data_IF_309090279665
#
_entry.id   IF_309090279665
#
_cell.length_a   1.000
_cell.length_b   1.000
_cell.length_c   1.000
_cell.angle_alpha   90.00
_cell.angle_beta   90.00
_cell.angle_gamma   90.00
#
_symmetry.space_group_name_H-M   'P 1'
#
loop_
_entity.id
_entity.type
_entity.pdbx_description
1 polymer ?
#
# COMPACT_ATOMS: atom_id res chain seq x y z
N UNK A 1 9.34 -15.11 -9.74
CA UNK A 1 9.72 -13.78 -10.07
C UNK A 1 9.00 -12.86 -9.17
N UNK A 2 9.85 -12.08 -8.54
CA UNK A 2 9.49 -10.69 -7.93
C UNK A 2 8.14 -10.61 -7.14
N UNK A 3 7.37 -10.33 -6.10
CA UNK A 3 5.94 -10.09 -6.18
C UNK A 3 4.62 -9.18 -6.57
N UNK A 4 5.96 -8.18 -7.28
CA UNK A 4 5.25 -7.18 -7.95
C UNK A 4 4.40 -8.15 -9.21
N UNK A 5 5.62 -8.56 -10.43
CA UNK A 5 5.60 -8.74 -11.46
C UNK A 5 4.92 -10.43 -11.43
N UNK A 6 5.10 -11.48 -10.39
CA UNK A 6 4.10 -12.23 -10.32
C UNK A 6 2.58 -12.21 -10.36
N UNK A 7 2.53 -11.12 -9.77
CA UNK A 7 0.81 -10.73 -9.28
C UNK A 7 0.27 -10.21 -10.77
N UNK A 8 1.27 -9.38 -11.49
CA UNK A 8 0.32 -8.67 -13.12
C UNK A 8 0.43 -10.02 -13.56
N UNK A 9 1.76 -11.28 -13.97
CA UNK A 9 1.32 -12.22 -14.55
C UNK A 9 -0.08 -13.09 -14.45
N UNK A 10 -0.23 -13.44 -13.06
CA UNK A 10 -1.37 -14.02 -12.83
C UNK A 10 -2.81 -13.46 -12.56
N UNK A 11 -2.70 -11.93 -13.15
CA UNK A 11 -3.99 -11.05 -13.87
C UNK A 11 -3.53 -9.78 -13.90
N UNK A 12 -3.32 -9.77 -15.41
CA UNK A 12 -2.94 -8.89 -15.84
C UNK A 12 -3.64 -7.23 -15.86
N UNK A 13 -4.53 -7.06 -15.57
CA UNK A 13 -5.46 -6.72 -14.86
C UNK A 13 -5.51 -6.06 -13.48
N UNK A 14 -4.96 -6.43 -12.94
CA UNK A 14 -4.50 -6.18 -11.47
C UNK A 14 -3.68 -4.76 -11.18
N UNK A 15 -3.70 -3.91 -11.03
CA UNK A 15 -3.10 -2.53 -10.17
C UNK A 15 -2.30 -2.72 -9.36
N UNK A 16 -0.77 -3.17 -9.26
CA UNK A 16 0.02 -2.93 -7.67
C UNK A 16 0.66 -1.73 -7.69
N UNK A 17 0.18 -1.10 -6.21
CA UNK A 17 1.19 -0.26 -5.99
C UNK A 17 2.34 -0.21 -4.40
N UNK A 18 3.32 0.23 -4.87
CA UNK A 18 4.15 -0.72 -3.43
C UNK A 18 3.97 -0.04 -2.63
N UNK A 19 4.01 -0.40 -1.25
CA UNK A 19 4.21 0.58 -0.29
C UNK A 19 4.65 2.09 -0.36
N UNK A 20 4.69 2.88 0.14
CA UNK A 20 5.20 4.42 -0.42
C UNK A 20 5.64 5.01 1.66
N UNK A 21 6.86 5.27 1.63
CA UNK A 21 7.10 5.35 2.67
C UNK A 21 8.13 6.46 2.72
N UNK A 22 7.72 7.29 3.83
CA UNK A 22 8.48 9.34 3.44
C UNK A 22 9.88 8.98 3.93
N UNK A 23 10.68 9.61 2.67
CA UNK A 23 12.24 10.27 2.87
C UNK A 23 12.49 11.81 3.17
N UNK A 24 12.04 11.74 4.26
CA UNK A 24 12.24 13.25 5.20
C UNK A 24 13.31 14.05 3.87
N UNK A 25 12.66 15.70 3.99
CA UNK A 25 12.99 16.16 2.20
C UNK A 25 14.36 16.86 3.23
N UNK A 26 14.40 17.47 4.04
CA UNK A 26 15.63 17.87 4.91
C UNK A 26 16.33 17.00 5.05
N UNK A 27 16.36 15.89 5.71
CA UNK A 27 17.40 14.84 6.16
C UNK A 27 18.17 13.87 5.42
N UNK A 28 16.81 12.98 4.29
CA UNK A 28 17.12 12.20 3.35
C UNK A 28 17.15 10.66 4.18
N UNK A 29 16.52 11.00 5.70
CA UNK A 29 16.16 9.96 6.41
C UNK A 29 15.11 9.17 6.01
N UNK A 30 14.90 7.96 6.44
CA UNK A 30 13.84 7.19 5.37
C UNK A 30 13.16 6.90 7.19
N UNK A 31 11.62 7.26 6.85
CA UNK A 31 10.50 6.98 7.96
C UNK A 31 9.38 5.61 7.29
N UNK A 32 9.77 4.74 7.72
CA UNK A 32 8.65 3.56 7.10
C UNK A 32 7.51 3.76 7.76
N UNK A 33 6.44 3.70 6.86
CA UNK A 33 4.93 3.86 7.62
C UNK A 33 4.45 1.94 7.66
N UNK A 34 3.32 1.95 8.41
CA UNK A 34 2.62 0.97 8.54
C UNK A 34 1.58 0.89 7.22
N UNK A 35 1.51 -0.11 6.86
CA UNK A 35 0.84 -0.58 5.88
C UNK A 35 -1.07 -0.02 5.94
N UNK A 36 -0.54 0.66 4.97
CA UNK A 36 -2.05 1.69 4.44
C UNK A 36 -2.92 1.36 3.98
N UNK A 37 -3.75 1.68 3.16
CA UNK A 37 -4.72 1.94 2.03
C UNK A 37 -4.85 3.21 1.30
N UNK A 38 -4.92 3.58 0.29
CA UNK A 38 -5.25 4.92 -0.45
C UNK A 38 -7.10 4.92 -0.12
N UNK A 39 -7.28 6.33 -0.16
CA UNK A 39 -9.05 6.43 0.04
C UNK A 39 -8.68 7.81 -0.06
N UNK A 40 -10.41 8.22 -0.33
CA UNK A 40 -10.19 9.63 -0.26
C UNK A 40 -11.55 9.91 0.27
N UNK A 41 -11.11 11.76 1.00
CA UNK A 41 -12.32 12.57 1.44
C UNK A 41 -13.63 13.30 0.83
N UNK A 42 -14.41 13.68 1.09
CA UNK A 42 -15.30 14.26 0.27
C UNK A 42 -15.30 15.00 -0.56
N UNK A 43 -13.57 15.86 -0.34
CA UNK A 43 -13.30 17.14 -0.76
C UNK A 43 -12.22 16.30 -1.39
N UNK A 44 -12.21 14.81 -1.98
CA UNK A 44 -11.32 14.43 -3.14
C UNK A 44 -10.20 14.31 -2.76
N UNK A 45 -9.64 14.26 -1.11
CA UNK A 45 -8.08 14.52 -0.73
C UNK A 45 -7.58 13.40 -1.11
N UNK A 46 -6.41 12.67 -1.57
CA UNK A 46 -6.33 11.19 -1.21
C UNK A 46 -5.48 10.80 0.05
N UNK A 47 -5.93 9.85 1.39
CA UNK A 47 -5.64 9.79 2.47
C UNK A 47 -5.20 8.51 2.62
N UNK A 48 -3.89 8.21 3.58
CA UNK A 48 -3.57 7.28 3.99
C UNK A 48 -5.07 6.78 4.94
N UNK A 49 -5.39 5.10 5.05
CA UNK A 49 -6.67 4.91 5.57
C UNK A 49 -6.46 3.63 5.79
N UNK A 50 -6.87 3.71 7.32
CA UNK A 50 -6.20 1.63 8.21
C UNK A 50 -6.90 1.00 7.27
N UNK A 51 -6.48 -0.33 6.70
CA UNK A 51 -6.65 -1.39 6.18
C UNK A 51 -8.00 -2.00 6.84
N UNK A 52 -8.92 -2.74 6.31
CA UNK A 52 -10.34 -3.14 6.90
C UNK A 52 -9.89 -4.31 8.11
N UNK A 53 -10.17 -4.59 8.98
CA UNK A 53 -9.97 -5.51 9.88
C UNK A 53 -9.93 -6.84 9.44
N UNK A 54 -10.95 -6.97 8.39
CA UNK A 54 -10.26 -8.65 7.85
C UNK A 54 -9.23 -8.76 7.38
N UNK A 55 -8.44 -7.61 6.68
CA UNK A 55 -7.07 -7.63 5.86
C UNK A 55 -6.26 -8.09 7.38
N UNK A 56 -6.43 -7.30 8.56
CA UNK A 56 -5.27 -7.92 9.50
C UNK A 56 -5.62 -8.91 10.02
N UNK A 57 -6.79 -9.47 10.56
CA UNK A 57 -7.12 -10.97 10.53
C UNK A 57 -6.75 -11.83 9.73
N UNK A 58 -6.91 -11.82 8.59
CA UNK A 58 -5.86 -13.02 7.66
C UNK A 58 -4.78 -13.00 7.54
N UNK A 59 -4.03 -11.98 8.02
CA UNK A 59 -2.58 -11.80 8.72
C UNK A 59 -1.22 -12.21 6.98
N UNK A 60 -1.97 -12.21 6.11
CA UNK A 60 -1.22 -12.19 4.83
C UNK A 60 -0.77 -10.74 4.88
N UNK A 61 0.78 -10.37 5.02
CA UNK A 61 0.71 -8.97 5.00
C UNK A 61 1.04 -8.66 3.50
N UNK A 62 1.74 -9.97 2.35
CA UNK A 62 1.69 -9.44 1.22
C UNK A 62 -0.04 -8.87 0.56
N UNK A 63 -1.05 -9.26 0.99
CA UNK A 63 -2.36 -9.32 0.40
C UNK A 63 -2.49 -8.13 -0.10
N UNK A 64 -3.15 -7.65 -1.26
CA UNK A 64 -3.54 -6.47 -1.52
C UNK A 64 -4.55 -5.63 -0.62
N UNK A 65 -4.54 -4.28 -0.20
CA UNK A 65 -5.13 -3.78 0.74
C UNK A 65 -6.19 -3.12 -0.18
#
# INVERSE_FOLDING_TARGET
>A
AEPVLSRIKENHKRIILPSIDNIKDETFELERYENSGHGYNWELWCMYISPPKQWWDEGDTSAPI
#
